data_IF_385511380590
#
_entry.id   IF_385511380590
#
_cell.length_a   1.000
_cell.length_b   1.000
_cell.length_c   1.000
_cell.angle_alpha   90.00
_cell.angle_beta   90.00
_cell.angle_gamma   90.00
#
_symmetry.space_group_name_H-M   'P 1'
#
loop_
_entity.id
_entity.type
_entity.pdbx_description
1 polymer ?
#
# COMPACT_ATOMS: atom_id res chain seq x y z
N UNK A 1 -10.95 -21.99 16.09
CA UNK A 1 -12.69 -22.23 15.99
C UNK A 1 -12.89 -21.74 14.73
N UNK A 2 -14.09 -22.46 13.92
CA UNK A 2 -14.79 -21.65 12.87
C UNK A 2 -15.88 -20.80 14.04
N UNK A 3 -16.26 -20.29 14.21
CA UNK A 3 -18.18 -20.28 15.38
C UNK A 3 -19.14 -20.07 14.72
N UNK A 4 -19.20 -20.78 13.90
CA UNK A 4 -20.69 -20.96 12.61
C UNK A 4 -21.09 -19.45 11.97
N UNK A 5 -20.12 -18.36 12.42
CA UNK A 5 -20.35 -17.00 11.93
C UNK A 5 -19.71 -16.40 10.69
N UNK A 6 -20.93 -15.44 9.96
CA UNK A 6 -19.93 -15.49 8.50
C UNK A 6 -19.23 -13.87 8.90
N UNK A 7 -18.28 -13.87 8.25
CA UNK A 7 -17.02 -12.46 8.89
C UNK A 7 -17.34 -11.86 7.26
N UNK A 8 -16.81 -10.34 7.19
CA UNK A 8 -16.56 -9.94 6.03
C UNK A 8 -16.26 -8.64 6.57
N UNK A 9 -15.62 -8.24 5.49
CA UNK A 9 -14.56 -6.71 5.90
C UNK A 9 -15.88 -5.27 6.00
N UNK A 10 -15.39 -5.12 7.28
CA UNK A 10 -15.72 -3.85 8.38
C UNK A 10 -15.63 -2.73 8.07
N UNK A 11 -14.53 -2.55 7.27
CA UNK A 11 -13.49 -0.96 6.95
C UNK A 11 -12.86 -1.16 8.48
N UNK A 12 -12.78 -1.75 8.84
CA UNK A 12 -11.73 -1.97 10.40
C UNK A 12 -13.03 -0.94 11.51
N UNK A 13 -14.60 -0.70 11.34
CA UNK A 13 -15.34 -0.14 12.39
C UNK A 13 -14.70 -0.40 13.83
N UNK A 14 -13.72 -1.28 13.87
CA UNK A 14 -13.01 -1.00 15.49
C UNK A 14 -12.00 -0.08 15.47
N UNK A 15 -11.15 0.40 14.81
CA UNK A 15 -10.30 1.31 14.35
C UNK A 15 -10.91 2.93 14.20
N UNK A 16 -11.53 3.05 13.03
CA UNK A 16 -11.85 4.54 12.67
C UNK A 16 -12.39 4.81 13.37
N UNK A 17 -13.39 4.61 14.38
CA UNK A 17 -14.15 5.03 15.76
C UNK A 17 -13.70 4.81 17.01
N UNK A 18 -12.11 4.36 17.00
CA UNK A 18 -11.53 4.04 18.12
C UNK A 18 -10.95 5.73 18.55
N UNK A 19 -11.50 6.16 19.48
CA UNK A 19 -11.25 7.74 20.19
C UNK A 19 -9.38 7.39 20.99
N UNK A 20 -8.67 6.07 21.09
CA UNK A 20 -7.78 5.81 21.84
C UNK A 20 -6.63 6.01 20.53
N UNK A 21 -7.03 5.80 19.55
CA UNK A 21 -5.77 6.59 18.61
C UNK A 21 -5.79 7.61 17.85
N UNK A 22 -4.86 8.40 17.81
CA UNK A 22 -4.44 9.87 16.82
C UNK A 22 -5.23 9.07 15.78
N UNK A 23 -6.09 10.74 15.38
CA UNK A 23 -7.08 10.68 14.39
C UNK A 23 -5.87 10.14 12.86
N UNK A 24 -5.22 10.67 12.91
CA UNK A 24 -4.42 9.98 11.45
C UNK A 24 -3.95 8.56 11.30
N UNK A 25 -4.30 7.98 12.49
CA UNK A 25 -4.11 6.65 13.39
C UNK A 25 -5.25 5.68 12.54
N UNK A 26 -6.78 6.51 12.93
CA UNK A 26 -8.14 6.06 12.72
C UNK A 26 -8.25 5.73 11.38
N UNK A 27 -7.38 4.64 10.49
CA UNK A 27 -7.51 4.27 9.32
C UNK A 27 -7.75 2.77 9.16
N UNK A 28 -8.36 2.13 7.99
CA UNK A 28 -8.45 0.90 8.09
C UNK A 28 -7.17 0.00 7.81
N UNK A 29 -6.46 -1.19 8.88
CA UNK A 29 -5.61 -1.60 8.96
C UNK A 29 -4.92 -1.78 7.26
N UNK A 30 -5.73 -2.20 6.46
CA UNK A 30 -4.95 -2.67 5.15
C UNK A 30 -4.94 -1.70 4.60
N UNK A 31 -5.06 -0.40 4.91
CA UNK A 31 -4.34 1.14 4.27
C UNK A 31 -2.95 1.32 4.84
N UNK A 32 -3.52 1.60 6.29
CA UNK A 32 -2.08 1.82 7.24
C UNK A 32 -1.07 1.01 6.84
N UNK A 33 -0.87 -0.30 6.55
CA UNK A 33 -0.16 -1.36 6.40
C UNK A 33 0.83 -1.48 5.15
N UNK A 34 -0.49 -1.03 4.22
CA UNK A 34 -0.07 -0.65 2.75
C UNK A 34 1.40 0.08 2.13
N UNK A 35 2.38 -0.81 2.46
CA UNK A 35 3.95 -0.68 1.55
C UNK A 35 3.49 0.46 0.35
N UNK A 36 2.78 0.06 -0.76
CA UNK A 36 3.02 0.19 -2.03
C UNK A 36 1.98 1.46 -1.90
N UNK A 37 1.17 2.45 -1.12
CA UNK A 37 0.29 3.57 -0.78
C UNK A 37 -0.77 2.75 -2.04
N UNK A 38 -1.87 1.76 -2.07
CA UNK A 38 -2.53 1.21 -3.45
C UNK A 38 -3.54 1.10 -2.72
N UNK A 39 -4.02 1.68 -1.36
CA UNK A 39 -5.40 1.76 -0.46
C UNK A 39 -5.56 3.22 0.21
N UNK A 40 -6.86 3.69 -0.80
CA UNK A 40 -6.91 4.86 0.60
C UNK A 40 -8.40 5.03 0.79
N UNK A 41 -8.40 5.96 1.88
CA UNK A 41 -9.33 5.49 2.48
C UNK A 41 -10.09 7.21 2.72
N UNK A 42 -11.41 7.02 3.22
CA UNK A 42 -11.81 8.87 3.20
C UNK A 42 -13.66 8.64 2.91
N UNK A 43 -14.05 9.63 3.50
CA UNK A 43 -15.51 9.71 3.02
C UNK A 43 -15.81 10.16 1.95
N UNK A 44 -16.35 9.53 1.04
CA UNK A 44 -17.22 9.73 -0.49
C UNK A 44 -18.48 10.46 -0.75
N UNK A 45 -18.92 10.77 0.69
CA UNK A 45 -19.56 11.66 0.63
C UNK A 45 -19.12 12.95 0.02
N UNK A 46 -18.18 13.43 1.01
CA UNK A 46 -17.48 14.83 0.96
C UNK A 46 -16.52 14.91 -0.29
N UNK A 47 -17.05 15.47 -1.07
CA UNK A 47 -16.44 15.98 -2.77
C UNK A 47 -14.84 16.05 -2.58
N UNK A 48 -14.69 17.01 -1.96
CA UNK A 48 -12.99 17.71 -1.53
C UNK A 48 -12.06 16.56 -0.59
N UNK A 49 -12.71 15.32 -0.17
CA UNK A 49 -11.75 14.29 0.39
C UNK A 49 -11.39 14.29 -0.71
N UNK A 50 -9.62 13.33 0.19
CA UNK A 50 -9.15 13.29 -0.85
C UNK A 50 -9.14 11.30 -1.74
N UNK A 51 -9.96 10.81 -1.34
CA UNK A 51 -10.49 9.89 -1.86
C UNK A 51 -11.64 9.99 -3.07
N UNK A 52 -12.43 11.03 -3.04
CA UNK A 52 -13.47 11.62 -3.68
C UNK A 52 -12.33 12.45 -4.79
N UNK A 53 -11.64 13.25 -4.57
CA UNK A 53 -10.46 13.86 -5.71
C UNK A 53 -9.91 12.40 -6.52
N UNK A 54 -9.65 11.93 -5.63
CA UNK A 54 -8.43 11.14 -6.55
C UNK A 54 -9.33 9.76 -7.11
N UNK A 55 -10.20 9.75 -7.12
CA UNK A 55 -11.27 8.79 -7.81
C UNK A 55 -11.48 9.22 -9.16
N UNK A 56 -12.09 11.04 -8.65
CA UNK A 56 -12.24 11.57 -9.78
C UNK A 56 -10.70 12.10 -10.67
N UNK A 57 -9.92 12.47 -10.49
CA UNK A 57 -8.56 12.74 -10.90
C UNK A 57 -8.50 11.30 -11.94
N UNK A 58 -8.53 10.35 -11.69
CA UNK A 58 -7.79 8.97 -12.10
C UNK A 58 -8.80 7.94 -12.60
N UNK A 59 -9.99 8.79 -12.72
CA UNK A 59 -11.23 7.94 -13.28
C UNK A 59 -11.20 6.52 -12.71
N UNK A 60 -11.35 6.66 -11.48
CA UNK A 60 -12.01 5.47 -10.71
C UNK A 60 -13.25 4.66 -11.28
N UNK A 61 -13.33 3.61 -11.21
CA UNK A 61 -14.60 2.78 -11.54
C UNK A 61 -14.95 2.09 -10.60
N UNK A 62 -16.47 1.62 -10.69
CA UNK A 62 -16.74 -0.06 -9.86
C UNK A 62 -16.34 -1.55 -10.48
N UNK A 63 -16.09 -2.18 -9.46
CA UNK A 63 -16.02 -4.09 -10.27
C UNK A 63 -17.71 -3.77 -10.33
N UNK A 64 -17.24 -5.02 -11.02
CA UNK A 64 -18.17 -5.55 -11.72
C UNK A 64 -19.63 -4.89 -11.64
N UNK A 65 -20.06 -3.95 -12.71
CA UNK A 65 -20.90 -2.81 -13.16
C UNK A 65 -22.08 -3.49 -13.77
N UNK A 66 -22.16 -4.67 -14.24
CA UNK A 66 -23.36 -5.00 -14.58
C UNK A 66 -23.87 -5.76 -13.69
N UNK A 67 -23.73 -5.58 -12.42
CA UNK A 67 -24.23 -6.49 -11.39
C UNK A 67 -25.30 -5.67 -10.55
N UNK A 68 -25.13 -4.11 -10.93
CA UNK A 68 -25.83 -3.07 -10.45
C UNK A 68 -26.01 -2.76 -8.90
N UNK A 69 -24.79 -3.39 -8.16
CA UNK A 69 -24.97 -3.58 -6.85
C UNK A 69 -24.01 -2.09 -6.34
N UNK A 70 -23.70 -1.05 -7.34
CA UNK A 70 -23.01 0.47 -6.61
C UNK A 70 -22.57 0.02 -5.41
N UNK A 71 -21.06 -0.11 -5.09
CA UNK A 71 -20.26 -0.27 -4.14
C UNK A 71 -19.63 0.95 -4.20
N UNK A 72 -19.33 1.05 -2.74
CA UNK A 72 -18.66 1.99 -2.77
C UNK A 72 -17.09 2.06 -2.99
N UNK A 73 -16.19 0.96 -2.67
CA UNK A 73 -15.03 1.04 -2.99
C UNK A 73 -15.15 1.05 -4.48
N UNK A 74 -14.25 2.05 -5.05
CA UNK A 74 -13.68 2.13 -6.14
C UNK A 74 -12.38 2.05 -6.38
N UNK A 75 -12.29 1.28 -7.85
CA UNK A 75 -10.96 1.15 -8.41
C UNK A 75 -10.12 2.04 -9.42
N UNK A 76 -8.90 2.18 -9.34
CA UNK A 76 -7.84 2.82 -10.17
C UNK A 76 -7.35 2.14 -11.24
N UNK A 77 -7.75 2.62 -12.79
CA UNK A 77 -6.96 2.21 -13.61
C UNK A 77 -5.22 1.98 -13.64
N UNK A 78 -4.72 0.76 -14.05
CA UNK A 78 -3.14 0.89 -13.83
C UNK A 78 -2.44 1.86 -14.44
N UNK A 79 -1.38 2.48 -13.61
CA UNK A 79 -0.63 3.48 -13.84
C UNK A 79 0.39 3.29 -15.23
N UNK A 80 0.41 4.11 -15.92
CA UNK A 80 1.84 3.57 -17.25
C UNK A 80 2.88 3.58 -16.05
N UNK A 81 3.85 2.49 -16.85
CA UNK A 81 5.25 2.23 -16.35
C UNK A 81 5.63 3.00 -16.91
N UNK A 82 6.64 3.53 -15.53
CA UNK A 82 7.70 4.70 -15.84
C UNK A 82 8.90 3.69 -16.93
N UNK A 83 9.50 4.14 -17.94
CA UNK A 83 10.61 3.35 -18.27
C UNK A 83 11.64 2.86 -17.09
N UNK A 84 12.41 1.53 -17.44
CA UNK A 84 13.38 0.91 -16.88
C UNK A 84 14.46 2.21 -16.41
N UNK A 85 14.59 2.28 -15.21
CA UNK A 85 15.65 3.37 -14.88
C UNK A 85 17.07 2.30 -15.16
N UNK A 86 17.39 2.33 -15.87
CA UNK A 86 19.17 1.67 -16.21
C UNK A 86 19.99 2.20 -15.70
N UNK A 87 19.64 2.68 -14.36
CA UNK A 87 20.96 3.02 -13.37
C UNK A 87 21.83 1.77 -12.86
N UNK A 88 22.74 0.86 -13.52
CA UNK A 88 23.70 0.76 -13.02
C UNK A 88 24.38 0.83 -11.63
N UNK A 89 24.18 0.34 -10.42
CA UNK A 89 24.82 0.49 -9.42
C UNK A 89 25.97 0.59 -9.30
N UNK A 90 26.65 1.33 -8.86
CA UNK A 90 28.43 1.49 -9.41
C UNK A 90 28.96 -0.17 -8.88
N UNK A 91 29.62 -0.58 -9.43
CA UNK A 91 30.39 -2.06 -9.07
C UNK A 91 31.24 -1.57 -7.40
N UNK A 92 30.48 -1.98 -6.58
CA UNK A 92 31.36 -2.58 -4.97
C UNK A 92 32.63 -2.98 -5.17
N UNK A 93 33.58 -2.14 -5.18
CA UNK A 93 34.64 -2.60 -5.84
C UNK A 93 35.11 -2.68 -4.07
N UNK A 94 35.70 -3.67 -3.50
CA UNK A 94 36.13 -3.71 -1.91
C UNK A 94 37.88 -3.13 -2.43
N UNK A 95 37.53 -1.66 -1.85
CA UNK A 95 38.31 -1.16 -2.24
C UNK A 95 39.64 -1.60 -0.89
N UNK A 96 40.74 -1.34 -1.53
CA UNK A 96 42.11 -2.00 -0.42
C UNK A 96 41.75 -1.36 0.67
N UNK A 97 42.71 -2.10 1.85
CA UNK A 97 41.89 -2.06 3.85
C UNK A 97 41.57 -2.72 3.98
N UNK A 98 41.10 -2.69 5.39
CA UNK A 98 40.78 -3.62 6.55
C UNK A 98 39.78 -4.48 6.20
N UNK A 99 38.44 -3.60 5.97
CA UNK A 99 37.30 -4.25 5.06
C UNK A 99 37.64 -5.23 4.14
N UNK A 100 38.59 -4.77 2.98
CA UNK A 100 38.52 -5.93 1.98
C UNK A 100 39.79 -7.10 2.34
N UNK A 101 40.53 -6.93 3.51
CA UNK A 101 41.67 -7.83 3.96
C UNK A 101 40.16 -8.74 5.17
N UNK A 102 39.04 -8.50 5.87
CA UNK A 102 38.41 -9.20 6.38
C UNK A 102 37.50 -10.24 5.71
N UNK A 103 36.98 -9.35 4.78
CA UNK A 103 36.36 -10.11 3.39
C UNK A 103 36.47 -11.09 2.91
N UNK A 104 38.33 -10.94 2.43
CA UNK A 104 39.08 -12.09 1.78
C UNK A 104 39.37 -13.15 3.09
N UNK A 105 39.20 -12.96 4.00
CA UNK A 105 39.98 -14.05 5.28
C UNK A 105 38.32 -14.78 5.43
N UNK A 106 37.54 -14.23 5.75
CA UNK A 106 35.94 -14.70 5.96
C UNK A 106 35.86 -15.70 4.26
N UNK A 107 36.01 -15.46 3.26
CA UNK A 107 35.94 -16.25 2.12
C UNK A 107 36.62 -17.10 1.98
N UNK A 108 38.29 -16.94 2.59
CA UNK A 108 38.89 -18.25 2.65
C UNK A 108 38.82 -19.17 3.79
N UNK A 109 37.63 -18.90 4.08
CA UNK A 109 37.30 -20.02 5.63
C UNK A 109 35.98 -20.44 4.99
N UNK A 110 35.37 -20.07 4.05
CA UNK A 110 33.91 -20.83 3.65
C UNK A 110 34.38 -21.91 2.93
#
# INVERSE_FOLDING_TARGET
PVDKVMKKCTLCVDRIYNENLPEEDRVPACVATCPASARHFGDFADPESDVSRLVAARGGYDLMPEMGYKPTNKYLPPRERAPAREERLPDIAPEGGFLGWVDRMLTAMG
#
